data_IF_068183635168
#
_entry.id   IF_068183635168
#
_cell.length_a   1.000
_cell.length_b   1.000
_cell.length_c   1.000
_cell.angle_alpha   90.00
_cell.angle_beta   90.00
_cell.angle_gamma   90.00
#
_symmetry.space_group_name_H-M   'P 1'
#
loop_
_entity.id
_entity.type
_entity.pdbx_description
1 polymer ?
#
# COMPACT_ATOMS: atom_id res chain seq x y z
N UNK A 1 -4.13 45.78 14.02
CA UNK A 1 -4.38 44.87 13.62
C UNK A 1 -3.33 43.63 13.60
N UNK A 2 -3.85 42.66 14.31
CA UNK A 2 -3.19 41.56 14.97
C UNK A 2 -3.00 40.44 13.56
N UNK A 3 -1.77 40.28 13.20
CA UNK A 3 -1.59 39.35 11.96
C UNK A 3 -1.40 37.88 12.82
N UNK A 4 -2.34 37.07 12.24
CA UNK A 4 -2.55 35.87 12.58
C UNK A 4 -1.67 35.25 11.95
N UNK A 5 -0.32 34.98 12.36
CA UNK A 5 0.50 33.89 11.34
C UNK A 5 0.36 32.86 11.84
N UNK A 6 -0.49 31.90 10.67
CA UNK A 6 -0.89 30.87 10.53
C UNK A 6 0.72 30.26 9.95
N UNK A 7 1.15 29.37 11.30
CA UNK A 7 1.96 28.79 10.85
C UNK A 7 1.75 27.25 10.16
N UNK A 8 1.79 27.18 9.10
CA UNK A 8 1.55 26.07 8.57
C UNK A 8 2.70 25.38 8.67
N UNK A 9 2.22 24.24 9.54
CA UNK A 9 3.13 23.40 9.80
C UNK A 9 3.10 22.22 8.62
N UNK A 10 4.33 22.44 7.83
CA UNK A 10 4.26 21.22 6.58
C UNK A 10 5.07 20.29 7.13
N UNK A 11 3.71 19.15 7.65
CA UNK A 11 4.53 18.03 8.12
C UNK A 11 5.10 17.36 6.91
N UNK A 12 6.30 17.19 6.77
CA UNK A 12 6.98 16.41 5.47
C UNK A 12 7.26 15.12 6.13
N UNK A 13 6.12 14.86 5.50
CA UNK A 13 5.91 13.22 5.40
C UNK A 13 7.26 12.89 4.42
N UNK A 14 7.62 12.32 4.73
CA UNK A 14 8.66 11.61 4.08
C UNK A 14 8.50 10.21 3.41
N UNK A 15 8.21 10.41 2.39
CA UNK A 15 6.77 9.63 1.19
C UNK A 15 8.16 8.44 0.55
N UNK A 16 8.26 7.23 1.57
CA UNK A 16 9.36 6.05 0.81
C UNK A 16 8.89 5.97 -0.77
N UNK A 17 10.02 6.59 -1.76
CA UNK A 17 9.33 5.73 -3.31
C UNK A 17 9.07 4.39 -3.40
N UNK A 18 7.68 4.72 -4.25
CA UNK A 18 7.57 3.57 -4.57
C UNK A 18 8.43 2.14 -4.78
N UNK A 19 7.76 0.58 -4.58
CA UNK A 19 8.37 -0.24 -4.65
C UNK A 19 7.68 -0.90 -6.06
N UNK A 20 8.26 -1.97 -6.54
CA UNK A 20 8.33 -2.51 -7.89
C UNK A 20 8.14 -4.16 -6.53
N UNK A 21 6.51 -4.77 -6.91
CA UNK A 21 6.28 -5.98 -6.28
C UNK A 21 6.22 -7.07 -7.23
N UNK A 22 7.14 -7.87 -6.94
CA UNK A 22 7.10 -9.00 -7.70
C UNK A 22 5.99 -9.83 -7.63
N UNK A 23 4.94 -10.70 -9.10
CA UNK A 23 4.38 -11.53 -8.78
C UNK A 23 4.99 -13.12 -8.29
N UNK A 24 4.62 -13.23 -7.45
CA UNK A 24 4.86 -14.65 -6.89
C UNK A 24 4.37 -16.11 -8.01
N UNK A 25 3.45 -15.85 -8.22
CA UNK A 25 2.74 -16.89 -8.85
C UNK A 25 1.49 -16.30 -9.52
N UNK A 26 1.28 -16.72 -11.37
CA UNK A 26 0.81 -16.57 -12.04
C UNK A 26 -0.45 -17.41 -12.91
N UNK A 27 -1.66 -17.63 -12.97
CA UNK A 27 -2.60 -18.67 -13.98
C UNK A 27 -3.73 -18.58 -14.15
N UNK A 28 -4.05 -18.31 -15.41
CA UNK A 28 -5.29 -17.81 -15.56
C UNK A 28 -6.22 -17.00 -15.10
N UNK A 29 -5.42 -15.27 -15.10
CA UNK A 29 -5.45 -14.39 -14.74
C UNK A 29 -5.69 -14.12 -12.93
N UNK A 30 -5.29 -15.36 -12.69
CA UNK A 30 -4.78 -15.29 -10.78
C UNK A 30 -3.87 -15.13 -10.57
N UNK A 31 -3.32 -14.17 -9.90
CA UNK A 31 -2.29 -13.87 -8.72
C UNK A 31 -1.79 -14.03 -7.63
N UNK A 32 -0.43 -14.01 -7.39
CA UNK A 32 0.35 -13.96 -5.91
C UNK A 32 0.88 -13.29 -6.19
N UNK A 33 1.34 -12.26 -4.68
CA UNK A 33 2.28 -11.09 -4.25
C UNK A 33 2.60 -11.24 -2.55
N UNK A 34 3.58 -10.94 -2.91
CA UNK A 34 4.40 -10.29 -1.14
C UNK A 34 4.80 -9.35 -1.16
N UNK A 35 4.48 -8.36 -0.69
CA UNK A 35 5.01 -6.56 -0.50
C UNK A 35 5.87 -6.09 0.10
N UNK A 36 7.46 -6.10 0.38
CA UNK A 36 7.87 -5.90 1.98
C UNK A 36 7.99 -4.73 1.70
N UNK A 37 7.50 -3.37 2.58
CA UNK A 37 8.06 -2.36 2.83
C UNK A 37 9.15 -2.02 3.86
N UNK A 38 10.24 -1.32 3.56
CA UNK A 38 11.44 -0.85 4.61
C UNK A 38 10.49 -0.01 5.48
N UNK A 39 10.34 0.00 6.89
CA UNK A 39 9.64 0.82 7.93
C UNK A 39 11.09 1.96 8.27
N UNK A 40 10.85 3.34 7.94
CA UNK A 40 12.03 3.85 7.37
C UNK A 40 11.42 4.88 9.20
N UNK A 41 10.41 4.82 9.21
CA UNK A 41 10.08 5.81 10.91
C UNK A 41 9.31 4.92 11.82
N UNK A 42 9.72 5.25 12.73
CA UNK A 42 7.82 4.48 13.69
C UNK A 42 7.01 4.63 13.16
N UNK A 43 6.02 3.62 12.83
CA UNK A 43 4.69 3.72 12.98
C UNK A 43 3.70 3.34 14.20
N UNK A 44 2.84 3.89 14.41
CA UNK A 44 1.46 3.23 15.23
C UNK A 44 0.66 2.85 14.54
N UNK A 45 0.37 3.29 13.11
CA UNK A 45 -0.58 2.81 12.16
C UNK A 45 -0.19 3.04 10.49
N UNK A 46 -0.59 2.84 9.76
CA UNK A 46 0.24 2.55 8.43
C UNK A 46 -1.29 1.83 7.41
N UNK A 47 -0.61 3.07 6.31
CA UNK A 47 -1.50 3.09 5.04
C UNK A 47 -0.07 2.33 3.86
N UNK A 48 -0.98 1.40 3.21
CA UNK A 48 0.09 0.83 2.11
C UNK A 48 -0.98 1.20 0.64
N UNK A 49 -0.59 1.38 0.02
CA UNK A 49 -1.45 1.67 -1.64
C UNK A 49 -0.42 1.09 -2.77
N UNK A 50 -1.58 -0.12 -2.86
CA UNK A 50 -0.85 -0.63 -4.21
C UNK A 50 -1.78 -0.41 -5.74
N UNK A 51 -0.75 0.00 -6.48
CA UNK A 51 -1.33 0.37 -7.40
C UNK A 51 -0.77 -0.46 -9.09
N UNK A 52 -2.01 -1.19 -9.61
CA UNK A 52 -1.85 -2.28 -10.43
C UNK A 52 -1.36 -1.22 -12.35
N UNK A 53 -1.30 -1.86 -12.99
CA UNK A 53 -1.17 -1.51 -14.63
C UNK A 53 -2.49 -1.71 -15.24
N UNK A 54 -3.06 -2.51 -14.74
CA UNK A 54 -4.20 -3.16 -15.05
C UNK A 54 -5.56 -3.16 -13.89
N UNK A 55 -6.53 -2.79 -14.34
CA UNK A 55 -7.99 -3.92 -13.42
C UNK A 55 -8.00 -5.33 -12.88
N UNK A 56 -8.63 -4.84 -11.64
CA UNK A 56 -7.78 -6.01 -10.65
C UNK A 56 -9.33 -5.90 -10.13
N UNK A 57 -10.41 -7.71 -11.07
CA UNK A 57 -11.83 -7.65 -10.71
C UNK A 57 -11.76 -8.30 -9.48
N UNK A 58 -10.64 -9.27 -8.67
CA UNK A 58 -10.62 -9.88 -7.14
C UNK A 58 -9.65 -9.35 -6.18
N UNK A 59 -9.73 -9.29 -5.18
CA UNK A 59 -8.51 -8.84 -4.52
C UNK A 59 -8.63 -9.31 -3.18
N UNK A 60 -7.83 -10.01 -2.71
CA UNK A 60 -7.75 -10.24 -0.96
C UNK A 60 -6.45 -10.15 -0.58
N UNK A 61 -5.87 -9.46 0.64
CA UNK A 61 -5.16 -9.46 1.66
C UNK A 61 -5.50 -9.70 2.63
N UNK A 62 -4.51 -10.59 3.45
CA UNK A 62 -5.16 -11.03 5.08
C UNK A 62 -4.63 -10.43 6.16
N UNK A 63 -3.58 -9.94 5.78
CA UNK A 63 -2.91 -8.82 7.05
C UNK A 63 -3.23 -7.58 6.70
N UNK A 64 -4.28 -6.81 6.14
CA UNK A 64 -4.90 -5.60 5.67
C UNK A 64 -6.18 -5.58 6.05
N UNK A 65 -6.96 -4.19 5.81
CA UNK A 65 -8.00 -3.92 5.77
C UNK A 65 -7.96 -3.15 4.40
N UNK A 66 -8.81 -3.43 3.45
CA UNK A 66 -9.46 -2.64 2.34
C UNK A 66 -9.86 -1.67 2.65
N UNK A 67 -9.12 -0.28 2.27
CA UNK A 67 -10.53 1.04 2.79
C UNK A 67 -10.91 1.39 1.58
N UNK A 68 -10.23 1.45 0.34
CA UNK A 68 -10.43 2.04 -1.21
C UNK A 68 -10.11 1.25 -1.82
N UNK A 69 -11.04 1.05 -3.26
CA UNK A 69 -10.36 0.84 -4.20
C UNK A 69 -10.67 1.46 -5.76
N UNK A 70 -9.95 2.54 -5.88
CA UNK A 70 -9.86 3.69 -6.86
C UNK A 70 -9.45 3.14 -7.95
N UNK A 71 -9.41 4.31 -8.61
CA UNK A 71 -9.24 4.07 -10.60
C UNK A 71 -9.45 2.77 -11.32
N UNK A 72 -11.03 2.72 -11.28
CA UNK A 72 -11.59 1.07 -11.53
C UNK A 72 -11.53 0.43 -11.52
N UNK A 73 -10.40 -0.07 -10.27
CA UNK A 73 -9.59 -1.34 -9.48
C UNK A 73 -8.40 -1.75 -10.00
N UNK A 74 -7.37 -0.32 -10.06
CA UNK A 74 -6.34 -0.25 -10.09
C UNK A 74 -5.74 -0.22 -9.02
N UNK A 75 -6.24 0.77 -8.32
CA UNK A 75 -5.92 1.21 -6.71
C UNK A 75 -6.38 0.77 -5.67
N UNK A 76 -5.64 0.27 -4.76
CA UNK A 76 -5.92 -0.43 -3.52
C UNK A 76 -5.21 0.12 -2.70
N UNK A 77 -6.31 1.02 -1.66
CA UNK A 77 -5.22 1.52 -0.15
C UNK A 77 -5.37 0.26 0.97
N UNK A 78 -4.83 0.54 1.17
CA UNK A 78 -4.85 -0.62 2.42
C UNK A 78 -4.45 0.29 3.77
N UNK A 79 -4.80 -0.56 4.61
CA UNK A 79 -4.67 -0.03 6.22
C UNK A 79 -4.46 -1.55 7.01
N UNK A 80 -3.83 -1.22 8.23
CA UNK A 80 -3.32 -1.82 9.62
C UNK A 80 -4.82 -2.72 9.71
N UNK A 81 -4.71 -3.62 9.89
CA UNK A 81 -5.25 -4.25 10.94
C UNK A 81 -4.52 -4.00 12.76
N UNK A 82 -6.01 -4.49 13.86
CA UNK A 82 -5.48 -3.86 15.29
C UNK A 82 -4.11 -4.49 15.47
N UNK A 83 -3.87 -5.54 15.11
CA UNK A 83 -3.16 -6.44 15.74
C UNK A 83 -1.54 -6.54 15.17
N UNK A 84 -1.31 -5.62 13.77
CA UNK A 84 -0.13 -5.37 13.57
C UNK A 84 0.23 -3.78 12.79
N UNK A 85 -0.61 -2.59 13.44
CA UNK A 85 -0.20 -1.21 13.18
C UNK A 85 0.77 -1.05 14.14
N UNK A 86 1.53 -1.56 15.00
CA UNK A 86 3.03 -0.88 15.06
C UNK A 86 4.06 -1.46 14.36
N UNK A 87 5.09 -0.94 13.75
CA UNK A 87 5.91 -0.98 13.46
C UNK A 87 7.24 -0.72 13.46
N UNK A 88 8.21 -0.84 14.15
CA UNK A 88 9.32 -0.17 14.54
C UNK A 88 10.46 0.69 12.98
N UNK A 89 11.06 1.39 13.23
CA UNK A 89 12.18 1.69 12.71
C UNK A 89 13.18 0.72 12.31
N UNK A 90 13.43 0.48 10.80
CA UNK A 90 14.61 -0.67 10.52
C UNK A 90 13.71 -1.32 10.26
N UNK A 91 12.67 -2.11 10.66
CA UNK A 91 12.07 -3.09 10.40
C UNK A 91 11.66 -3.26 8.84
N UNK A 92 10.93 -4.60 8.54
CA UNK A 92 9.52 -5.07 7.05
C UNK A 92 8.59 -4.88 7.34
N UNK A 93 7.58 -3.96 7.08
CA UNK A 93 6.19 -4.23 6.57
C UNK A 93 5.96 -5.73 5.81
N UNK A 94 5.51 -6.51 5.64
CA UNK A 94 5.26 -7.56 4.49
C UNK A 94 3.68 -7.58 4.41
N UNK A 95 3.27 -7.59 3.09
CA UNK A 95 1.65 -7.68 3.07
C UNK A 95 1.48 -8.64 1.61
N UNK A 96 1.05 -9.96 1.83
CA UNK A 96 0.68 -10.69 0.89
C UNK A 96 -0.42 -10.41 0.43
N UNK A 97 -0.70 -10.76 -0.87
CA UNK A 97 -2.06 -10.58 -1.48
C UNK A 97 -2.30 -11.09 -3.03
N UNK A 98 -3.46 -11.42 -3.36
CA UNK A 98 -3.70 -12.39 -3.96
C UNK A 98 -4.70 -11.78 -4.93
N UNK A 99 -5.16 -11.64 -6.03
CA UNK A 99 -5.94 -11.29 -7.22
C UNK A 99 -6.73 -12.06 -8.57
N UNK A 100 -6.96 -11.11 -9.19
CA UNK A 100 -7.64 -11.60 -10.70
C UNK A 100 -7.49 -10.55 -11.22
N UNK A 101 -6.53 -10.81 -12.25
CA UNK A 101 -6.61 -9.29 -13.22
C UNK A 101 -7.55 -9.35 -15.11
N UNK A 102 -7.83 -8.35 -15.08
CA UNK A 102 -8.57 -8.41 -16.56
C UNK A 102 -8.05 -8.58 -17.86
N UNK A 103 -6.58 -8.38 -17.49
CA UNK A 103 -5.44 -8.21 -18.58
C UNK A 103 -5.40 -9.99 -19.43
N UNK A 104 -4.25 -9.49 -20.60
CA UNK A 104 -3.78 -11.21 -20.56
C UNK A 104 -2.56 -11.32 -20.55
N UNK A 105 -1.95 -10.42 -19.65
CA UNK A 105 -0.76 -11.11 -18.95
C UNK A 105 -1.17 -10.91 -17.56
N UNK A 106 0.25 -11.16 -16.77
CA UNK A 106 0.95 -10.89 -15.31
C UNK A 106 0.53 -9.43 -15.26
N UNK A 107 -0.01 -8.61 -13.98
CA UNK A 107 -0.53 -7.54 -13.69
C UNK A 107 1.20 -6.82 -13.02
N UNK A 108 1.69 -5.62 -13.37
CA UNK A 108 2.89 -5.48 -12.67
C UNK A 108 2.11 -4.41 -11.74
N UNK A 109 2.81 -4.52 -10.85
CA UNK A 109 2.31 -3.65 -9.16
C UNK A 109 3.47 -2.82 -8.25
N UNK A 110 2.96 -2.04 -8.20
CA UNK A 110 3.68 -0.95 -7.65
C UNK A 110 3.30 -0.78 -6.16
N UNK A 111 4.10 -0.42 -4.86
CA UNK A 111 3.02 -0.23 -3.62
C UNK A 111 3.61 1.21 -2.87
N UNK A 112 3.76 1.79 -2.09
CA UNK A 112 3.98 2.59 -1.24
C UNK A 112 3.26 2.68 0.06
N UNK A 113 4.08 2.72 1.04
CA UNK A 113 4.35 3.29 2.20
C UNK A 113 3.97 4.30 3.22
N UNK A 114 3.17 4.89 3.39
CA UNK A 114 3.01 5.94 4.83
C UNK A 114 2.65 5.80 6.01
N UNK A 115 3.22 6.52 6.71
CA UNK A 115 1.88 6.47 8.19
C UNK A 115 0.86 6.74 8.18
N UNK A 116 0.26 5.70 8.74
CA UNK A 116 -1.45 6.11 9.33
C UNK A 116 -1.78 7.24 9.58
N UNK A 117 -3.22 7.57 8.70
CA UNK A 117 -4.25 9.22 9.48
C UNK A 117 -4.53 8.82 10.79
#
# INVERSE_FOLDING_TARGET
MLRLVCVLSVVLACVGADINIPITHYANGWFQADGCFKVAQELTSWTVTLTFDQTITFFFAPEATLKQTLDNGKVYVLQNKTWNKVQPVGDQLCIRFEGRGTGASEPVVTGSLQPGS
#
